data_IF_152860759258
#
_entry.id   IF_152860759258
#
_cell.length_a   1.000
_cell.length_b   1.000
_cell.length_c   1.000
_cell.angle_alpha   90.00
_cell.angle_beta   90.00
_cell.angle_gamma   90.00
#
_symmetry.space_group_name_H-M   'P 1'
#
loop_
_entity.id
_entity.type
_entity.pdbx_description
1 polymer ?
#
# COMPACT_ATOMS: atom_id res chain seq x y z
N UNK A 1 9.59 -9.21 -11.47
CA UNK A 1 8.42 -9.08 -10.57
C UNK A 1 7.56 -8.26 -11.14
N UNK A 2 5.82 -8.78 -11.56
CA UNK A 2 5.05 -7.70 -11.46
C UNK A 2 4.18 -8.20 -10.99
N UNK A 3 3.40 -6.90 -10.35
CA UNK A 3 2.02 -6.81 -9.57
C UNK A 3 1.65 -6.12 -10.24
N UNK A 4 -0.03 -6.31 -10.17
CA UNK A 4 -0.99 -5.96 -10.81
C UNK A 4 -1.76 -5.07 -9.66
N UNK A 5 -1.94 -3.68 -9.66
CA UNK A 5 -2.31 -2.74 -8.45
C UNK A 5 -3.53 -2.51 -9.34
N UNK A 6 -5.21 -3.05 -8.39
CA UNK A 6 -6.44 -2.56 -9.39
C UNK A 6 -6.77 -0.94 -9.15
N UNK A 7 -7.28 -0.62 -10.28
CA UNK A 7 -6.62 1.16 -10.31
C UNK A 7 -8.29 1.07 -9.70
N UNK A 8 -9.24 0.65 -9.33
CA UNK A 8 -10.20 1.60 -8.17
C UNK A 8 -11.24 -0.14 -7.69
N UNK A 9 -11.23 -0.02 -6.46
CA UNK A 9 -12.59 -1.23 -5.78
C UNK A 9 -13.06 -0.54 -4.92
N UNK A 10 -13.85 -1.34 -3.89
CA UNK A 10 -14.67 -1.31 -3.01
C UNK A 10 -14.67 -2.14 -1.76
N UNK A 11 -14.46 -1.28 -1.04
CA UNK A 11 -14.04 -2.45 0.54
C UNK A 11 -15.40 -1.76 1.38
N UNK A 12 -15.78 -3.16 2.01
CA UNK A 12 -16.64 -3.38 2.89
C UNK A 12 -16.49 -3.96 4.28
N UNK A 13 -16.35 -3.27 5.11
CA UNK A 13 -15.75 -3.29 6.58
C UNK A 13 -17.28 -3.35 7.36
N UNK A 14 -17.40 -4.86 7.97
CA UNK A 14 -18.82 -5.07 8.74
C UNK A 14 -18.33 -5.33 10.25
N UNK A 15 -17.18 -5.59 10.41
CA UNK A 15 -16.69 -5.70 11.69
C UNK A 15 -16.61 -4.73 12.43
N UNK A 16 -16.62 -3.52 12.53
CA UNK A 16 -16.93 -2.09 13.03
C UNK A 16 -18.02 -1.60 13.77
N UNK A 17 -18.90 -1.93 14.83
CA UNK A 17 -19.91 -1.59 15.50
C UNK A 17 -19.61 -0.55 16.01
N UNK A 18 -20.42 0.42 16.04
CA UNK A 18 -22.11 0.39 15.44
C UNK A 18 -22.23 0.90 14.38
N UNK A 19 -21.18 0.73 12.94
CA UNK A 19 -21.21 0.90 11.80
C UNK A 19 -20.58 0.50 10.78
N UNK A 20 -21.34 -0.31 9.66
CA UNK A 20 -21.03 -0.95 8.55
C UNK A 20 -20.38 0.14 7.91
N UNK A 21 -18.53 0.18 7.24
CA UNK A 21 -18.01 1.43 6.91
C UNK A 21 -18.45 0.47 5.06
N UNK A 22 -18.30 1.25 3.76
CA UNK A 22 -17.63 1.33 2.71
C UNK A 22 -17.07 2.44 1.87
N UNK A 23 -16.27 1.96 1.60
CA UNK A 23 -15.00 2.87 0.76
C UNK A 23 -15.16 2.64 -0.87
N UNK A 24 -15.25 3.67 -1.51
CA UNK A 24 -14.91 2.91 -2.99
C UNK A 24 -13.42 4.19 -2.95
N UNK A 25 -12.83 2.82 -3.55
CA UNK A 25 -11.08 3.96 -3.46
C UNK A 25 -10.75 3.67 -5.11
N UNK A 26 -9.99 5.03 -5.69
CA UNK A 26 -9.84 5.03 -6.96
C UNK A 26 -8.09 5.44 -7.02
N UNK A 27 -7.59 5.08 -7.99
CA UNK A 27 -6.07 5.41 -8.45
C UNK A 27 -6.20 6.64 -8.71
N UNK A 28 -5.28 7.57 -7.88
CA UNK A 28 -4.89 9.07 -8.03
C UNK A 28 -3.94 9.30 -8.90
N UNK A 29 -4.19 10.11 -9.93
CA UNK A 29 -3.08 9.74 -10.94
C UNK A 29 -2.04 11.06 -10.63
N UNK A 30 -2.38 12.25 -9.80
CA UNK A 30 -1.60 12.98 -9.32
C UNK A 30 -0.67 12.94 -7.76
N UNK A 31 -1.46 12.06 -7.55
CA UNK A 31 -0.77 11.51 -5.70
C UNK A 31 0.19 10.04 -5.90
N UNK A 32 0.13 9.55 -7.30
CA UNK A 32 0.11 7.90 -7.83
C UNK A 32 0.07 6.98 -6.63
N UNK A 33 -1.21 6.92 -6.33
CA UNK A 33 -1.71 6.25 -4.74
C UNK A 33 -3.03 5.74 -5.26
N UNK A 34 -3.04 4.35 -4.50
CA UNK A 34 -4.28 4.56 -3.97
C UNK A 34 -5.34 6.06 -3.33
N UNK A 35 -6.37 6.23 -3.08
CA UNK A 35 -7.38 7.28 -2.50
C UNK A 35 -8.84 6.51 -2.15
N UNK A 36 -9.02 7.03 -1.05
CA UNK A 36 -10.34 7.09 -0.61
C UNK A 36 -11.39 8.14 -1.74
N UNK A 37 -11.84 7.76 -3.01
CA UNK A 37 -12.65 8.90 -3.60
C UNK A 37 -14.26 9.29 -2.59
N UNK A 38 -14.71 8.25 -1.87
CA UNK A 38 -16.07 8.02 -1.33
C UNK A 38 -15.81 7.04 0.05
N UNK A 39 -16.99 7.68 1.31
CA UNK A 39 -16.62 6.95 2.17
C UNK A 39 -18.32 7.13 3.29
N UNK A 40 -19.09 5.27 3.25
CA UNK A 40 -20.48 5.57 3.42
C UNK A 40 -20.46 4.86 4.48
N UNK A 41 -20.67 5.51 5.51
CA UNK A 41 -21.37 5.33 6.66
C UNK A 41 -22.99 4.14 6.89
N UNK A 42 -23.07 3.28 7.13
CA UNK A 42 -24.40 2.65 7.58
C UNK A 42 -24.53 2.27 8.75
N UNK A 43 -25.57 2.65 9.73
CA UNK A 43 -25.74 2.42 11.01
C UNK A 43 -25.86 0.46 11.02
N UNK A 44 -25.38 -0.35 11.68
CA UNK A 44 -26.21 -1.60 12.14
C UNK A 44 -27.17 -1.88 12.95
N UNK A 45 -27.78 -0.71 13.48
CA UNK A 45 -29.07 -0.89 14.16
C UNK A 45 -30.29 0.28 14.19
N UNK A 46 -31.56 0.18 14.41
CA UNK A 46 -31.83 1.81 13.73
C UNK A 46 -32.05 2.79 14.94
N UNK A 47 -31.57 1.72 16.54
CA UNK A 47 -31.86 2.38 17.64
C UNK A 47 -30.23 3.17 17.40
N UNK A 48 -29.56 2.94 16.98
CA UNK A 48 -28.05 3.95 17.21
C UNK A 48 -27.86 4.54 15.57
N UNK A 49 -28.65 5.48 15.71
CA UNK A 49 -28.28 6.42 14.25
C UNK A 49 -26.79 7.28 13.57
N UNK A 50 -26.58 7.29 12.72
CA UNK A 50 -24.99 7.44 12.44
C UNK A 50 -25.20 9.02 13.20
N UNK A 51 -24.43 9.43 13.76
CA UNK A 51 -23.93 10.88 14.64
C UNK A 51 -22.57 11.53 13.90
N UNK A 52 -22.56 12.45 13.08
CA UNK A 52 -21.49 12.94 12.89
C UNK A 52 -20.14 13.35 13.87
N UNK A 53 -20.57 13.59 15.13
CA UNK A 53 -19.41 13.19 16.32
C UNK A 53 -18.84 11.79 16.66
N UNK A 54 -19.62 11.28 15.78
CA UNK A 54 -19.04 9.27 15.94
C UNK A 54 -18.26 9.26 15.04
N UNK A 55 -18.69 9.67 13.84
CA UNK A 55 -18.13 9.67 12.39
C UNK A 55 -16.46 10.29 12.58
N UNK A 56 -17.05 11.26 13.49
CA UNK A 56 -15.29 12.33 13.84
C UNK A 56 -14.21 11.48 14.36
N UNK A 57 -14.62 10.52 15.25
CA UNK A 57 -13.95 9.57 16.29
C UNK A 57 -13.30 8.21 15.84
N UNK A 58 -13.94 7.61 14.49
CA UNK A 58 -13.57 6.70 13.62
C UNK A 58 -12.17 6.67 13.14
N UNK A 59 -11.21 6.22 12.97
CA UNK A 59 -10.31 6.19 12.25
C UNK A 59 -10.15 5.94 11.11
N UNK A 60 -10.86 6.70 10.13
CA UNK A 60 -11.36 6.39 8.96
C UNK A 60 -10.03 5.72 8.14
N UNK A 61 -9.15 6.39 8.37
CA UNK A 61 -7.62 6.23 7.50
C UNK A 61 -6.73 4.74 7.42
N UNK A 62 -6.60 5.24 9.12
CA UNK A 62 -6.20 3.93 9.51
C UNK A 62 -7.10 2.34 9.23
N UNK A 63 -8.15 2.74 9.30
CA UNK A 63 -9.28 1.08 8.83
C UNK A 63 -8.98 0.91 7.31
N UNK A 64 -9.04 2.08 6.15
CA UNK A 64 -9.33 1.56 5.14
C UNK A 64 -7.67 1.38 4.54
N UNK A 65 -6.67 2.01 5.24
CA UNK A 65 -5.63 1.61 4.61
C UNK A 65 -5.01 -0.13 5.14
N UNK A 66 -5.43 -0.42 6.21
CA UNK A 66 -5.63 -1.92 6.62
C UNK A 66 -6.26 -2.17 5.57
N UNK A 67 -7.17 -2.13 5.03
CA UNK A 67 -8.44 -2.64 4.43
C UNK A 67 -8.05 -2.97 2.90
N UNK A 68 -7.25 -1.79 2.55
CA UNK A 68 -6.69 -1.37 1.07
C UNK A 68 -4.92 -2.82 0.81
N UNK A 69 -4.81 -2.61 2.44
CA UNK A 69 -3.50 -3.91 2.29
C UNK A 69 -4.09 -4.70 2.22
N UNK A 70 -4.94 -5.27 3.16
CA UNK A 70 -5.75 -6.53 2.67
C UNK A 70 -6.32 -7.14 1.66
N UNK A 71 -6.72 -6.27 1.09
CA UNK A 71 -7.34 -6.30 -0.37
C UNK A 71 -6.23 -6.93 -1.35
N UNK A 72 -5.40 -6.05 -1.28
CA UNK A 72 -4.38 -6.06 -2.24
C UNK A 72 -3.42 -7.33 -1.92
N UNK A 73 -2.96 -7.45 -0.94
CA UNK A 73 -1.64 -8.11 -0.06
C UNK A 73 -2.58 -9.34 -0.03
N UNK A 74 -3.88 -9.76 -0.05
CA UNK A 74 -4.54 -10.99 0.60
C UNK A 74 -3.85 -11.66 2.45
N UNK A 75 -4.79 -12.59 2.20
CA UNK A 75 -4.12 -12.91 4.24
C UNK A 75 -2.35 -13.14 4.51
N UNK A 76 -1.58 -13.31 3.45
CA UNK A 76 -0.31 -13.59 3.56
C UNK A 76 0.78 -11.54 4.05
N UNK A 77 -0.30 -11.02 3.45
CA UNK A 77 0.16 -9.65 3.63
C UNK A 77 1.30 -9.75 2.79
N UNK A 78 2.49 -8.10 3.61
CA UNK A 78 3.76 -8.05 2.69
C UNK A 78 4.54 -9.13 2.67
N UNK A 79 4.30 -10.56 3.65
CA UNK A 79 5.20 -11.93 3.33
C UNK A 79 4.93 -12.34 1.97
N UNK A 80 3.56 -12.29 1.63
CA UNK A 80 3.39 -13.03 0.31
C UNK A 80 3.98 -12.35 -0.63
N UNK A 81 3.77 -11.38 -1.01
CA UNK A 81 5.04 -10.19 -2.00
C UNK A 81 6.12 -11.70 -2.07
N UNK A 82 7.08 -11.50 -0.95
CA UNK A 82 8.56 -11.91 -1.16
C UNK A 82 8.15 -13.82 -1.32
N UNK A 83 7.08 -14.09 -0.73
CA UNK A 83 7.10 -15.74 -0.88
C UNK A 83 6.80 -16.33 -2.64
N UNK A 84 6.09 -15.48 -3.31
CA UNK A 84 5.31 -15.16 -4.26
C UNK A 84 6.46 -14.91 -5.47
N UNK A 85 7.65 -14.38 -5.36
CA UNK A 85 9.20 -14.18 -5.79
C UNK A 85 10.09 -14.90 -5.47
N UNK A 86 10.21 -15.84 -5.22
CA UNK A 86 11.39 -17.35 -4.55
C UNK A 86 12.18 -16.87 -5.48
N UNK A 87 12.39 -17.14 -6.74
CA UNK A 87 13.42 -16.78 -7.67
C UNK A 87 14.04 -15.46 -8.80
N UNK A 88 13.07 -14.47 -7.81
CA UNK A 88 13.55 -12.91 -7.98
C UNK A 88 14.99 -12.62 -7.68
N UNK A 89 15.53 -11.31 -7.92
CA UNK A 89 16.56 -11.19 -7.16
C UNK A 89 15.61 -10.29 -6.37
N UNK A 90 16.69 -10.76 -5.06
CA UNK A 90 15.75 -9.98 -3.74
C UNK A 90 15.73 -8.77 -3.62
N UNK A 91 16.87 -7.55 -4.61
CA UNK A 91 17.13 -6.16 -4.82
C UNK A 91 15.61 -5.97 -5.25
N UNK A 92 15.58 -6.82 -6.22
CA UNK A 92 14.33 -6.04 -7.16
C UNK A 92 12.74 -6.81 -6.37
N UNK A 93 12.63 -7.19 -5.80
CA UNK A 93 11.63 -7.56 -4.58
C UNK A 93 11.64 -6.72 -3.31
N UNK A 94 12.53 -6.33 -2.93
CA UNK A 94 12.58 -5.12 -2.24
C UNK A 94 12.18 -3.68 -2.88
N UNK A 95 12.21 -3.77 -3.78
CA UNK A 95 11.81 -2.71 -4.41
C UNK A 95 10.32 -2.72 -4.72
N UNK A 96 9.86 -3.54 -5.15
CA UNK A 96 8.36 -4.26 -5.87
C UNK A 96 7.66 -3.84 -4.61
N UNK A 97 8.18 -4.19 -2.71
CA UNK A 97 7.31 -3.94 -2.01
C UNK A 97 7.26 -2.58 -1.21
N UNK A 98 8.65 -1.62 -1.77
CA UNK A 98 8.17 -0.51 -1.59
C UNK A 98 7.78 0.25 -2.48
N UNK A 99 7.35 -0.09 -4.13
CA UNK A 99 6.56 0.41 -4.72
C UNK A 99 5.33 0.56 -4.84
N UNK A 100 4.85 -1.24 -3.80
CA UNK A 100 3.50 -1.13 -3.99
C UNK A 100 3.26 -0.17 -2.65
N UNK A 101 4.24 -0.62 -1.23
CA UNK A 101 3.45 0.42 -0.21
C UNK A 101 3.11 1.73 -0.16
N UNK A 102 4.17 2.47 -1.47
CA UNK A 102 3.48 3.40 -2.08
C UNK A 102 2.54 4.02 -2.95
N UNK A 103 2.18 3.14 -3.44
CA UNK A 103 1.01 2.80 -3.96
C UNK A 103 -0.28 2.83 -3.32
N UNK A 104 0.18 1.87 -2.07
CA UNK A 104 -1.39 1.97 -1.16
C UNK A 104 -1.15 2.98 0.05
N UNK A 105 -0.39 3.87 0.07
CA UNK A 105 -0.21 4.94 0.49
C UNK A 105 0.38 4.45 2.02
N UNK A 106 0.77 3.74 2.08
CA UNK A 106 1.62 3.55 3.52
C UNK A 106 2.15 4.39 3.89
N UNK A 107 2.59 4.70 5.38
CA UNK A 107 3.26 5.87 5.78
C UNK A 107 4.22 5.03 6.13
N UNK A 108 5.15 3.94 5.90
CA UNK A 108 5.91 3.63 6.36
C UNK A 108 6.90 2.48 4.96
N UNK A 109 6.80 3.23 4.46
CA UNK A 109 7.15 1.84 2.82
C UNK A 109 8.43 0.94 3.15
N UNK A 110 9.25 1.66 3.58
CA UNK A 110 10.85 1.10 3.63
C UNK A 110 10.54 0.11 5.06
N UNK A 111 9.40 0.46 6.23
CA UNK A 111 9.78 -0.71 7.15
C UNK A 111 8.44 -2.00 6.51
N UNK A 112 7.97 -1.83 5.89
CA UNK A 112 7.21 -2.50 4.99
C UNK A 112 7.78 -3.71 4.17
N UNK A 113 9.39 -3.33 3.73
CA UNK A 113 10.63 -3.91 2.85
C UNK A 113 10.90 -4.90 3.98
N UNK A 114 11.16 -4.52 5.12
CA UNK A 114 11.88 -5.20 6.26
C UNK A 114 10.86 -6.32 6.52
N UNK A 115 9.56 -5.23 6.67
CA UNK A 115 8.33 -6.86 7.10
C UNK A 115 8.62 -8.07 6.35
N UNK A 116 8.49 -7.85 4.90
CA UNK A 116 8.18 -8.72 4.30
C UNK A 116 9.12 -9.91 4.36
N UNK A 117 10.58 -9.29 4.31
CA UNK A 117 11.67 -9.97 4.90
C UNK A 117 11.94 -11.08 6.31
N UNK A 118 10.79 -10.31 7.18
CA UNK A 118 10.90 -11.21 8.75
C UNK A 118 12.18 -10.20 9.18
N UNK A 119 12.39 -9.53 9.25
CA UNK A 119 13.42 -8.50 9.75
C UNK A 119 12.66 -7.53 10.77
N UNK A 120 13.58 -6.39 11.47
CA UNK A 120 13.28 -6.01 11.97
C UNK A 120 13.12 -4.26 11.46
N UNK A 121 12.25 -3.41 11.49
CA UNK A 121 11.53 -2.11 10.57
C UNK A 121 12.89 -1.46 10.19
N UNK A 122 13.69 -1.11 11.47
CA UNK A 122 14.84 -0.35 11.27
C UNK A 122 16.14 -1.14 10.16
N UNK A 123 15.78 -1.90 9.46
CA UNK A 123 16.47 -2.62 8.73
C UNK A 123 16.05 -2.46 7.59
N UNK A 124 14.58 -1.82 7.12
CA UNK A 124 14.18 -1.75 5.79
C UNK A 124 14.85 -0.41 5.20
N UNK A 125 15.71 0.97 5.71
CA UNK A 125 15.90 1.94 4.74
C UNK A 125 17.43 1.18 4.05
N UNK A 126 18.31 0.52 4.87
CA UNK A 126 19.19 0.10 4.43
C UNK A 126 18.81 -0.73 2.91
N UNK A 127 17.78 -1.51 2.86
CA UNK A 127 17.58 -2.56 1.58
C UNK A 127 16.96 -1.44 0.55
N UNK A 128 16.17 -0.33 1.41
CA UNK A 128 15.76 0.31 0.33
C UNK A 128 16.64 1.52 -0.63
N UNK A 129 18.00 1.84 0.36
CA UNK A 129 18.95 2.07 -0.27
C UNK A 129 20.07 1.47 -1.28
N UNK A 130 19.85 0.00 -1.12
CA UNK A 130 20.56 -0.76 -2.08
C UNK A 130 19.40 -0.86 -3.11
N UNK A 131 18.42 -1.16 -3.23
CA UNK A 131 17.61 -0.60 -4.36
C UNK A 131 17.57 0.37 -5.09
N UNK A 132 17.73 1.71 -4.30
CA UNK A 132 18.09 3.07 -5.35
C UNK A 132 19.20 2.71 -5.77
N UNK A 133 20.34 2.60 -4.98
CA UNK A 133 22.15 2.29 -5.95
C UNK A 133 22.14 1.42 -6.85
N UNK A 134 21.06 0.13 -7.26
CA UNK A 134 20.44 -0.69 -8.51
C UNK A 134 19.88 -0.05 -9.03
N UNK A 135 19.13 1.10 -9.64
CA UNK A 135 18.80 2.08 -10.25
C UNK A 135 17.34 1.72 -10.29
N UNK A 136 17.07 0.74 -8.83
CA UNK A 136 15.50 0.38 -9.94
C UNK A 136 14.54 1.14 -8.50
N UNK A 137 14.42 2.05 -7.81
CA UNK A 137 14.08 3.60 -7.50
C UNK A 137 14.26 4.30 -8.01
N UNK A 138 13.82 5.51 -8.02
CA UNK A 138 13.87 6.84 -7.95
C UNK A 138 14.74 7.38 -7.26
N UNK A 139 15.56 8.42 -7.55
CA UNK A 139 16.35 9.04 -6.47
C UNK A 139 15.53 9.87 -5.61
N UNK A 140 15.33 9.76 -4.16
CA UNK A 140 14.38 11.22 -3.26
C UNK A 140 14.55 12.28 -3.14
N UNK A 141 14.24 13.47 -3.40
CA UNK A 141 14.01 14.62 -2.71
C UNK A 141 13.60 14.32 -1.48
N UNK A 142 14.58 14.69 -0.46
CA UNK A 142 14.92 14.79 1.27
C UNK A 142 13.54 14.18 1.68
N UNK A 143 12.53 13.87 2.23
CA UNK A 143 11.17 13.86 2.79
C UNK A 143 10.56 13.59 2.17
N UNK A 144 10.17 13.76 0.85
CA UNK A 144 9.16 13.00 -0.10
C UNK A 144 9.25 11.48 -0.58
N UNK A 145 8.75 10.76 -0.35
CA UNK A 145 8.56 9.46 -0.84
C UNK A 145 8.38 9.28 -2.41
N UNK A 146 8.87 8.89 -2.66
CA UNK A 146 9.27 9.00 -4.90
C UNK A 146 8.58 7.95 -5.24
N UNK A 147 8.19 7.51 -5.18
CA UNK A 147 7.73 6.40 -6.67
C UNK A 147 6.67 6.59 -7.19
N UNK A 148 6.50 6.23 -8.16
CA UNK A 148 5.72 6.21 -9.94
C UNK A 148 5.48 4.76 -10.41
N UNK A 149 4.21 3.88 -10.08
CA UNK A 149 4.19 2.86 -10.82
C UNK A 149 5.02 2.95 -12.27
N UNK A 150 4.87 4.13 -12.86
CA UNK A 150 5.16 3.91 -14.79
C UNK A 150 7.37 4.22 -14.48
N UNK A 151 7.72 4.29 -13.22
CA UNK A 151 9.32 3.70 -13.02
C UNK A 151 9.53 2.19 -13.06
N UNK A 152 8.93 1.67 -12.77
CA UNK A 152 8.95 0.30 -13.27
C UNK A 152 8.97 -0.25 -14.41
N UNK A 153 7.63 0.19 -15.43
CA UNK A 153 8.02 -0.13 -16.75
C UNK A 153 9.20 0.27 -17.63
N UNK A 154 9.75 0.97 -17.35
CA UNK A 154 11.15 1.48 -18.16
C UNK A 154 12.34 0.92 -17.53
N UNK A 155 12.12 0.37 -16.29
CA UNK A 155 13.37 -0.50 -15.33
C UNK A 155 13.25 -1.60 -16.13
N UNK A 156 12.24 -1.82 -16.13
CA UNK A 156 12.35 -3.25 -16.98
C UNK A 156 12.70 -3.57 -18.77
N UNK A 157 12.76 -2.32 -19.60
CA UNK A 157 13.23 -1.63 -21.05
C UNK A 157 14.60 -1.97 -20.96
N UNK A 158 15.47 -1.57 -20.18
CA UNK A 158 16.67 -1.15 -20.14
C UNK A 158 17.30 -2.73 -20.45
N UNK A 159 17.25 -3.31 -21.54
CA UNK A 159 18.20 -4.03 -21.95
C UNK A 159 19.87 -3.65 -22.04
N UNK A 160 20.63 -4.45 -21.03
CA UNK A 160 22.20 -3.89 -21.33
C UNK A 160 22.48 -4.48 -22.80
N UNK A 161 22.59 -3.22 -23.58
CA UNK A 161 23.64 -3.27 -24.80
C UNK A 161 24.89 -3.68 -24.44
#
# INVERSE_FOLDING_TARGET
PTVTVPTSFTIVVTDNPPYDLRFETAWNEHERRLTIREATFTATSDDEPVRMASIIRVAVGDIADRAMEQEVLGERGWEGVVADHPDDDPIRVDALVYLLSVALGSPKPSANVAIARGLSPASGPKRVGAARKAGLLPETESGKPSAGLSTFQNAAGKKRR
#
